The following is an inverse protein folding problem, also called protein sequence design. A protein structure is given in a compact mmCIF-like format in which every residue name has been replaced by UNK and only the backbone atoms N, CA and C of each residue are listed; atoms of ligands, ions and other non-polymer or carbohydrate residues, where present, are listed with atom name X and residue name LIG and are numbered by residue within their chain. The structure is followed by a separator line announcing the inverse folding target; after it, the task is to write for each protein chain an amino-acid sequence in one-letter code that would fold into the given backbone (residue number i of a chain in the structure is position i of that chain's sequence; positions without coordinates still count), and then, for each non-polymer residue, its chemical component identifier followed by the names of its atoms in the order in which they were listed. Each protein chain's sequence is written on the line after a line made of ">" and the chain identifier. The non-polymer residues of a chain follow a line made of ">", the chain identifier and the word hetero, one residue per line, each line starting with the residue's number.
data_IF_303810368692
#
_entry.id   IF_303810368692
#
_cell.length_a   1.000
_cell.length_b   1.000
_cell.length_c   1.000
_cell.angle_alpha   90.00
_cell.angle_beta   90.00
_cell.angle_gamma   90.00
#
_symmetry.space_group_name_H-M   'P 1'
#
loop_
_entity.id
_entity.type
_entity.pdbx_description
1 polymer ?
#
# COMPACT_ATOMS: atom_id res chain seq x y z
N UNK A 1 7.63 -14.15 0.04
CA UNK A 1 7.14 -13.50 -0.60
C UNK A 1 8.20 -12.85 -1.17
N UNK A 2 7.85 -12.69 -2.38
CA UNK A 2 8.81 -11.30 -3.43
C UNK A 2 8.12 -10.56 -4.04
N UNK A 3 8.46 -9.73 -4.84
CA UNK A 3 8.38 -8.47 -5.86
C UNK A 3 7.26 -9.41 -6.47
N UNK A 4 8.04 -9.98 -7.05
CA UNK A 4 7.54 -10.52 -8.33
C UNK A 4 6.33 -11.65 -7.99
N UNK A 5 5.80 -12.00 -6.69
CA UNK A 5 4.64 -13.02 -6.60
C UNK A 5 3.74 -12.05 -6.61
N UNK A 6 3.90 -10.79 -6.25
CA UNK A 6 3.00 -9.74 -5.43
C UNK A 6 2.39 -9.10 -7.39
N UNK A 7 3.69 -9.47 -7.94
CA UNK A 7 3.32 -8.66 -9.29
C UNK A 7 2.29 -9.65 -10.12
N UNK A 8 2.70 -10.32 -9.99
CA UNK A 8 1.61 -11.38 -10.69
C UNK A 8 0.16 -11.16 -9.62
N UNK A 9 -0.05 -11.14 -8.50
CA UNK A 9 -1.64 -11.22 -7.96
C UNK A 9 -2.16 -9.92 -8.22
N UNK A 10 -0.84 -8.84 -8.82
CA UNK A 10 -1.75 -7.43 -8.93
C UNK A 10 -2.05 -7.17 -10.53
N UNK A 11 -1.56 -8.21 -11.31
CA UNK A 11 -1.35 -8.58 -12.94
C UNK A 11 -0.39 -6.68 -13.67
N UNK A 12 0.62 -6.98 -13.10
CA UNK A 12 1.78 -5.65 -12.72
C UNK A 12 3.14 -6.32 -13.44
N UNK A 13 3.71 -5.57 -13.83
CA UNK A 13 5.23 -6.27 -14.11
C UNK A 13 5.93 -6.25 -12.65
N UNK A 14 6.91 -6.48 -12.12
CA UNK A 14 8.04 -6.17 -10.76
C UNK A 14 8.41 -4.98 -10.99
N UNK A 15 8.81 -4.47 -12.38
CA UNK A 15 9.23 -2.70 -12.07
C UNK A 15 7.81 -1.98 -11.59
N UNK A 16 6.81 -2.25 -12.24
CA UNK A 16 5.70 -1.55 -11.72
C UNK A 16 5.32 -1.44 -10.14
N UNK A 17 5.51 -2.56 -9.77
CA UNK A 17 5.85 -2.95 -8.33
C UNK A 17 6.68 -2.27 -7.79
N UNK A 18 8.03 -1.81 -8.06
CA UNK A 18 9.03 -1.77 -7.41
C UNK A 18 8.81 -0.19 -7.24
N UNK A 19 8.17 -0.07 -8.76
CA UNK A 19 8.09 2.18 -8.65
C UNK A 19 6.83 2.40 -7.34
N UNK A 20 5.76 1.84 -7.31
CA UNK A 20 5.06 2.17 -6.18
C UNK A 20 5.76 1.43 -4.85
N UNK A 21 6.49 0.71 -4.79
CA UNK A 21 6.76 0.44 -3.29
C UNK A 21 8.16 1.86 -2.76
N UNK A 22 8.77 2.39 -3.46
CA UNK A 22 9.66 3.22 -3.89
C UNK A 22 8.65 4.29 -3.30
N UNK A 23 7.61 4.49 -3.59
CA UNK A 23 6.48 5.87 -3.92
C UNK A 23 6.57 6.53 -5.31
N UNK A 24 7.26 6.12 -6.11
CA UNK A 24 7.70 6.93 -6.96
C UNK A 24 6.43 7.31 -8.45
N UNK A 25 4.97 5.54 -7.82
CA UNK A 25 4.09 5.54 -8.74
C UNK A 25 2.97 5.64 -7.38
N UNK A 26 1.80 6.15 -6.99
CA UNK A 26 0.98 6.23 -5.78
C UNK A 26 0.32 4.99 -5.75
N UNK A 27 -0.23 4.16 -4.68
CA UNK A 27 -1.34 2.87 -5.12
C UNK A 27 -2.49 3.56 -4.91
N UNK A 28 -3.28 2.98 -6.14
CA UNK A 28 -4.79 3.29 -5.85
C UNK A 28 -5.69 2.14 -4.57
N UNK A 29 -6.74 2.79 -4.23
CA UNK A 29 -7.59 2.02 -3.50
C UNK A 29 -7.52 0.52 -3.98
N UNK A 30 -8.05 -0.27 -5.04
CA UNK A 30 -8.07 -1.37 -5.54
C UNK A 30 -6.54 -2.21 -5.53
N UNK A 31 -5.60 -1.25 -5.53
CA UNK A 31 -4.44 -2.20 -5.30
C UNK A 31 -3.82 -1.98 -4.05
N UNK A 32 -4.08 -1.21 -3.43
CA UNK A 32 -4.26 -1.44 -1.78
C UNK A 32 -4.78 -2.88 -1.11
N UNK A 33 -6.22 -2.55 -1.68
CA UNK A 33 -6.98 -4.11 -1.13
C UNK A 33 -6.43 -5.66 -1.64
N UNK A 34 -6.12 -5.33 -2.77
CA UNK A 34 -5.40 -6.67 -3.43
C UNK A 34 -4.21 -6.81 -2.86
N UNK A 35 -3.36 -5.69 -2.20
CA UNK A 35 -2.27 -5.83 -1.64
C UNK A 35 -2.64 -6.63 0.12
N UNK A 36 -3.48 -5.88 0.13
CA UNK A 36 -3.87 -6.64 2.09
C UNK A 36 -4.21 -7.42 1.99
N UNK A 37 -5.33 -8.27 0.47
CA UNK A 37 -5.24 -9.82 0.90
C UNK A 37 -4.43 -10.50 0.66
N UNK A 38 -3.39 -10.21 -0.65
CA UNK A 38 -2.29 -11.37 -0.57
C UNK A 38 -1.47 -11.02 1.30
N UNK A 39 -1.28 -9.89 1.79
CA UNK A 39 -0.29 -10.08 2.91
C UNK A 39 -1.49 -11.11 4.22
N UNK A 40 -2.84 -11.13 3.93
CA UNK A 40 -3.79 -11.59 4.89
C UNK A 40 -3.48 -10.88 6.36
N UNK A 41 -3.56 -9.63 5.59
CA UNK A 41 -3.89 -8.44 7.03
C UNK A 41 -4.83 -7.63 6.44
N UNK A 42 -5.80 -6.83 7.24
CA UNK A 42 -6.68 -6.05 7.11
C UNK A 42 -6.14 -4.17 6.93
N UNK A 43 -6.77 -4.10 5.68
CA UNK A 43 -6.52 -3.19 4.31
C UNK A 43 -5.56 -1.81 5.60
N UNK A 44 -6.93 -1.52 6.34
CA UNK A 44 -6.31 -0.41 7.52
C UNK A 44 -4.74 -0.74 8.07
N UNK A 45 -4.02 -1.32 8.09
CA UNK A 45 -2.81 -1.31 8.54
C UNK A 45 -1.77 -1.20 7.34
N UNK A 46 -2.11 -0.78 6.02
CA UNK A 46 -1.44 -0.49 4.94
C UNK A 46 -1.61 0.65 5.17
N UNK A 47 -3.04 1.53 5.78
CA UNK A 47 -2.95 3.02 6.00
C UNK A 47 -2.82 3.33 7.10
N UNK A 48 -2.04 4.83 6.74
CA UNK A 48 -0.94 5.60 7.79
C UNK A 48 -2.09 6.19 9.02
N UNK A 49 -2.33 5.80 10.30
CA UNK A 49 -3.42 6.15 11.16
C UNK A 49 -3.23 8.10 10.77
N UNK A 50 -4.55 8.71 10.61
CA UNK A 50 -4.59 10.07 10.69
C UNK A 50 -3.68 10.51 11.28
N UNK A 51 -2.41 11.29 10.94
CA UNK A 51 -1.34 12.15 11.40
C UNK A 51 -2.54 13.06 12.87
N UNK A 52 -2.20 12.95 13.88
CA UNK A 52 -2.98 14.69 14.73
C UNK A 52 -2.85 15.64 13.91
N UNK A 53 -4.00 15.87 13.46
CA UNK A 53 -4.30 17.40 13.21
C UNK A 53 -3.54 18.41 13.86
N UNK A 54 -2.96 19.24 13.61
CA UNK A 54 -2.21 20.42 14.46
C UNK A 54 -3.10 20.97 15.29
N UNK A 55 -4.29 20.97 15.24
CA UNK A 55 -5.99 21.08 15.92
C UNK A 55 -5.87 20.43 17.43
N UNK A 56 -5.53 19.07 17.20
CA UNK A 56 -5.62 18.11 18.46
C UNK A 56 -4.35 18.13 19.22
N UNK A 57 -3.47 18.39 18.55
CA UNK A 57 -1.76 19.08 19.19
C UNK A 57 -1.78 20.00 20.41
N UNK A 58 -2.67 20.78 20.02
CA UNK A 58 -2.72 22.34 20.25
C UNK A 58 -3.99 22.25 21.81
N UNK A 59 -4.64 21.41 21.96
CA UNK A 59 -5.71 21.19 22.86
C UNK A 59 -4.90 20.01 24.32
#
# INVERSE_FOLDING_TARGET
>A
MSQTDLARELGLTQSAVSDRLRGRTPLREPELRAIADFLAVPVEQLLEAPAPTLAEVAS
#
